data_IF_823863178233
#
_entry.id   IF_823863178233
#
_cell.length_a   1.000
_cell.length_b   1.000
_cell.length_c   1.000
_cell.angle_alpha   90.00
_cell.angle_beta   90.00
_cell.angle_gamma   90.00
#
_symmetry.space_group_name_H-M   'P 1'
#
loop_
_entity.id
_entity.type
_entity.pdbx_description
1 polymer ?
#
# COMPACT_ATOMS: atom_id res chain seq x y z
N UNK A 1 -21.21 -7.08 -4.15
CA UNK A 1 -20.32 -5.91 -4.89
C UNK A 1 -19.15 -7.26 -4.70
N UNK A 2 -17.61 -7.03 -5.17
CA UNK A 2 -16.99 -7.91 -5.10
C UNK A 2 -15.80 -6.17 -4.95
N UNK A 3 -14.48 -6.91 -4.87
CA UNK A 3 -12.95 -5.79 -4.38
C UNK A 3 -13.43 -4.96 -5.50
N UNK A 4 -13.69 -5.48 -6.92
CA UNK A 4 -13.20 -4.45 -8.27
C UNK A 4 -14.59 -3.37 -8.77
N UNK A 5 -15.65 -4.04 -8.23
CA UNK A 5 -16.90 -2.93 -8.00
C UNK A 5 -16.93 -2.21 -6.87
N UNK A 6 -16.05 -2.77 -5.47
CA UNK A 6 -15.92 -1.50 -4.66
C UNK A 6 -14.94 -0.69 -5.01
N UNK A 7 -13.82 -1.09 -5.64
CA UNK A 7 -12.65 -0.30 -5.89
C UNK A 7 -12.95 1.04 -7.05
N UNK A 8 -13.83 0.56 -8.26
CA UNK A 8 -14.39 1.58 -9.18
C UNK A 8 -15.52 2.80 -8.61
N UNK A 9 -16.25 2.20 -7.46
CA UNK A 9 -16.93 2.78 -6.69
C UNK A 9 -16.56 3.83 -5.67
N UNK A 10 -15.17 3.74 -5.06
CA UNK A 10 -14.48 4.27 -4.39
C UNK A 10 -13.53 5.44 -4.97
N UNK A 11 -13.30 4.93 -6.54
CA UNK A 11 -12.15 6.08 -7.29
C UNK A 11 -13.05 6.95 -7.58
N UNK A 12 -14.48 6.19 -8.38
CA UNK A 12 -15.33 7.42 -8.58
C UNK A 12 -15.99 8.60 -7.86
N UNK A 13 -16.22 8.00 -6.61
CA UNK A 13 -16.70 8.93 -5.14
C UNK A 13 -15.46 9.84 -5.20
N UNK A 14 -14.61 9.20 -4.85
CA UNK A 14 -13.16 10.14 -4.07
C UNK A 14 -12.50 11.02 -5.37
N UNK A 15 -13.02 10.58 -6.94
CA UNK A 15 -12.80 11.60 -8.00
C UNK A 15 -14.23 12.86 -8.13
N UNK A 16 -15.31 12.29 -7.44
CA UNK A 16 -16.20 13.53 -7.30
C UNK A 16 -16.03 14.90 -6.44
N UNK A 17 -15.66 13.83 -5.33
CA UNK A 17 -15.40 14.74 -4.24
C UNK A 17 -14.12 15.84 -4.35
N UNK A 18 -13.43 15.20 -5.21
CA UNK A 18 -11.56 16.46 -5.49
C UNK A 18 -11.05 15.52 -4.14
N UNK A 19 -10.97 14.64 -3.66
CA UNK A 19 -10.45 14.63 -2.45
C UNK A 19 -9.06 13.48 -2.95
N UNK A 20 -7.92 14.10 -1.88
CA UNK A 20 -6.72 13.60 -2.41
C UNK A 20 -6.41 12.27 -1.96
N UNK A 21 -5.78 11.32 -1.33
CA UNK A 21 -4.95 10.13 -0.79
C UNK A 21 -5.00 10.83 0.61
N UNK A 22 -4.02 11.70 0.68
CA UNK A 22 -3.68 12.66 2.27
C UNK A 22 -4.92 12.77 2.83
N UNK A 23 -5.90 13.44 2.37
CA UNK A 23 -7.74 13.91 2.57
C UNK A 23 -8.00 12.87 3.31
N UNK A 24 -8.21 11.78 2.61
CA UNK A 24 -8.52 10.06 3.15
C UNK A 24 -8.52 9.49 4.27
N UNK A 25 -7.12 9.97 4.32
CA UNK A 25 -6.06 9.35 5.26
C UNK A 25 -5.86 9.97 6.51
N UNK A 26 -6.47 11.39 6.69
CA UNK A 26 -6.33 12.14 7.45
C UNK A 26 -7.39 11.49 8.33
N UNK A 27 -8.69 11.84 7.07
CA UNK A 27 -9.90 12.39 7.44
C UNK A 27 -10.14 10.60 8.72
N UNK A 28 -9.93 9.53 8.38
CA UNK A 28 -9.55 7.83 8.93
C UNK A 28 -8.59 7.42 10.03
N UNK A 29 -7.83 8.53 10.13
CA UNK A 29 -6.33 8.51 11.01
C UNK A 29 -5.55 7.33 10.77
N UNK A 30 -5.16 7.04 9.18
CA UNK A 30 -4.23 6.09 9.30
C UNK A 30 -3.54 6.54 8.09
N UNK A 31 -2.67 5.83 7.16
CA UNK A 31 -1.30 6.60 6.16
C UNK A 31 -2.13 5.99 4.72
N UNK A 32 -1.71 6.86 3.64
CA UNK A 32 -2.38 6.85 2.47
C UNK A 32 -2.12 5.70 1.70
N UNK A 33 -0.85 5.41 1.91
CA UNK A 33 -0.40 4.25 1.23
C UNK A 33 -1.88 3.25 1.46
N UNK A 34 -1.46 2.94 2.62
CA UNK A 34 -2.45 1.53 3.78
C UNK A 34 -3.85 2.35 3.27
N UNK A 35 -4.05 2.96 3.26
CA UNK A 35 -5.80 3.51 2.91
C UNK A 35 -5.90 3.55 1.37
N UNK A 36 -5.21 3.84 0.39
CA UNK A 36 -4.88 3.37 -0.81
C UNK A 36 -5.15 1.77 -1.73
N UNK A 37 -4.32 1.36 -0.21
CA UNK A 37 -4.00 -0.42 -0.80
C UNK A 37 -5.69 -1.01 -0.03
N UNK A 38 -5.95 -0.81 0.55
CA UNK A 38 -7.66 -1.06 1.08
C UNK A 38 -8.50 -0.69 0.10
N UNK A 39 -8.07 0.32 -0.27
CA UNK A 39 -9.46 0.90 -1.67
C UNK A 39 -9.67 0.29 -2.19
N UNK A 40 -8.12 -0.39 -3.54
CA UNK A 40 -7.92 -1.28 -3.98
C UNK A 40 -7.94 -2.64 -3.88
N UNK A 41 -8.31 -2.84 -2.73
CA UNK A 41 -8.50 -4.11 -2.33
C UNK A 41 -7.63 -5.32 -2.06
N UNK A 42 -6.61 -4.56 -1.88
CA UNK A 42 -5.18 -5.34 -1.45
C UNK A 42 -5.02 -5.47 0.24
N UNK A 43 -5.79 -5.00 0.52
CA UNK A 43 -6.10 -5.29 2.06
C UNK A 43 -7.19 -4.77 3.08
N UNK A 44 -8.02 -5.52 4.05
CA UNK A 44 -8.65 -5.18 4.56
C UNK A 44 -8.83 -4.12 5.60
N UNK A 45 -9.92 -3.27 6.12
CA UNK A 45 -10.29 -2.34 6.84
C UNK A 45 -10.56 -2.64 8.15
N UNK A 46 -10.35 -2.09 9.08
CA UNK A 46 -11.82 -2.29 10.80
C UNK A 46 -12.93 -1.90 9.89
N UNK A 47 -14.00 -2.30 10.35
CA UNK A 47 -14.63 -1.64 10.73
C UNK A 47 -15.47 -0.40 10.93
N UNK A 48 -14.39 0.63 11.70
CA UNK A 48 -14.95 1.71 12.30
C UNK A 48 -13.89 2.45 11.02
N UNK A 49 -13.45 2.14 10.60
CA UNK A 49 -12.03 2.73 9.28
C UNK A 49 -12.54 2.85 8.08
N UNK A 50 -13.56 1.64 7.78
CA UNK A 50 -14.55 1.16 6.85
C UNK A 50 -15.52 1.95 6.50
N UNK A 51 -16.47 2.19 7.73
CA UNK A 51 -17.68 3.60 7.60
C UNK A 51 -17.72 4.27 7.50
N UNK A 52 -16.56 4.85 8.76
CA UNK A 52 -15.69 6.79 8.39
C UNK A 52 -15.67 6.79 6.84
N UNK A 53 -14.77 6.07 6.16
CA UNK A 53 -14.75 5.96 5.29
C UNK A 53 -15.56 6.50 3.53
N UNK A 54 -16.32 5.48 4.41
CA UNK A 54 -18.28 5.29 3.48
C UNK A 54 -18.68 6.50 3.94
N UNK A 55 -18.62 7.08 5.40
CA UNK A 55 -19.65 8.69 5.25
C UNK A 55 -18.92 9.69 4.54
N UNK A 56 -17.37 9.65 4.78
CA UNK A 56 -16.81 11.13 4.38
C UNK A 56 -16.88 10.74 2.35
N UNK A 57 -16.86 9.70 2.25
CA UNK A 57 -17.47 9.67 0.41
C UNK A 57 -18.96 9.21 0.07
N UNK A 58 -19.54 9.68 1.02
CA UNK A 58 -20.97 9.47 0.56
C UNK A 58 -21.30 8.00 0.18
N UNK A 59 -20.95 6.90 0.62
CA UNK A 59 -20.76 5.23 -0.39
C UNK A 59 -21.83 4.71 0.89
N UNK A 60 -22.57 3.45 0.44
CA UNK A 60 -23.42 2.84 0.58
C UNK A 60 -22.64 1.76 1.57
N UNK A 61 -23.73 1.52 3.07
CA UNK A 61 -23.38 0.48 3.87
C UNK A 61 -22.39 -0.89 3.22
N UNK A 62 -22.97 -1.54 1.79
CA UNK A 62 -22.33 -1.99 1.00
C UNK A 62 -20.88 -2.16 0.46
N UNK A 63 -20.19 -1.39 0.92
CA UNK A 63 -19.20 -0.86 0.26
C UNK A 63 -18.24 -0.72 1.70
N UNK A 64 -18.62 -0.74 2.82
CA UNK A 64 -18.16 -0.51 4.11
C UNK A 64 -17.68 -2.36 4.67
N UNK A 65 -19.00 -2.59 4.04
CA UNK A 65 -19.17 -4.38 4.26
C UNK A 65 -17.73 -4.88 3.34
N UNK A 66 -17.54 -4.12 2.19
CA UNK A 66 -16.53 -5.32 1.47
C UNK A 66 -15.42 -4.75 1.52
N UNK A 67 -14.93 -3.36 2.02
CA UNK A 67 -14.23 -2.72 2.71
C UNK A 67 -13.39 -4.00 4.00
N UNK A 68 -14.22 -4.23 4.59
CA UNK A 68 -13.60 -5.32 5.85
C UNK A 68 -13.53 -6.54 5.21
N UNK A 69 -13.72 -7.13 4.49
CA UNK A 69 -14.16 -8.50 4.17
C UNK A 69 -12.56 -8.86 3.77
N UNK A 70 -11.49 -9.65 3.95
CA UNK A 70 -10.13 -10.15 3.93
C UNK A 70 -10.04 -10.39 2.48
N UNK A 71 -9.25 -9.80 1.68
CA UNK A 71 -8.83 -9.88 0.26
C UNK A 71 -8.33 -11.44 0.35
N UNK A 72 -7.95 -12.11 -0.97
CA UNK A 72 -7.54 -13.19 -1.27
C UNK A 72 -6.38 -12.52 -2.14
N UNK A 73 -4.75 -12.69 -1.61
CA UNK A 73 -3.90 -11.43 -2.47
C UNK A 73 -3.48 -12.33 -3.05
N UNK A 74 -3.63 -11.43 -4.26
CA UNK A 74 -2.92 -11.38 -6.11
C UNK A 74 -2.74 -11.09 -6.53
N UNK A 75 -1.83 -10.90 -7.39
CA UNK A 75 -1.38 -10.04 -8.74
C UNK A 75 -0.86 -10.80 -9.56
N UNK A 76 -0.94 -10.22 -11.18
CA UNK A 76 -0.69 -10.99 -12.11
C UNK A 76 0.97 -10.87 -12.16
N UNK A 77 1.04 -12.01 -12.44
CA UNK A 77 2.70 -12.97 -12.39
C UNK A 77 3.85 -12.34 -13.16
N UNK A 78 3.07 -11.80 -14.05
CA UNK A 78 3.55 -10.85 -15.58
C UNK A 78 4.68 -9.46 -15.50
N UNK A 79 6.02 -9.58 -16.12
CA UNK A 79 6.61 -8.63 -15.96
C UNK A 79 5.57 -7.00 -15.84
N UNK A 80 5.20 -5.80 -14.82
CA UNK A 80 4.37 -4.81 -15.13
C UNK A 80 5.23 -3.81 -16.45
N UNK A 81 3.88 -3.57 -17.16
CA UNK A 81 4.47 -2.64 -18.13
C UNK A 81 4.18 -1.34 -18.27
N UNK A 82 3.58 -0.79 -16.68
CA UNK A 82 3.32 0.60 -16.17
C UNK A 82 4.95 0.78 -16.02
N UNK A 83 5.27 2.42 -16.75
CA UNK A 83 6.44 2.84 -15.88
C UNK A 83 6.75 3.41 -14.68
N UNK A 84 6.02 3.57 -13.95
CA UNK A 84 5.63 3.63 -12.98
C UNK A 84 6.37 2.78 -11.96
N UNK A 85 5.77 1.20 -12.29
CA UNK A 85 5.48 0.20 -11.21
C UNK A 85 6.55 -0.37 -11.87
N UNK A 86 6.99 -0.64 -13.27
CA UNK A 86 8.16 -0.89 -13.46
C UNK A 86 9.64 -0.70 -13.07
N UNK A 87 9.96 0.69 -12.60
CA UNK A 87 10.87 1.31 -11.81
C UNK A 87 10.77 0.33 -10.96
N UNK A 88 10.06 0.15 -9.57
CA UNK A 88 9.99 -0.50 -8.27
C UNK A 88 10.74 -1.51 -8.86
N UNK A 89 9.93 -2.41 -9.08
CA UNK A 89 10.38 -3.84 -10.03
C UNK A 89 11.97 -4.42 -10.62
N UNK A 90 12.67 -2.89 -10.94
CA UNK A 90 13.59 -2.65 -11.60
C UNK A 90 15.04 -2.34 -10.57
N UNK A 91 14.41 -1.44 -9.74
CA UNK A 91 15.04 -1.98 -8.60
C UNK A 91 15.25 -3.12 -7.35
N UNK A 92 14.12 -3.95 -7.71
CA UNK A 92 14.45 -5.46 -7.32
C UNK A 92 14.99 -6.16 -8.08
N UNK A 93 15.09 -6.12 -9.05
CA UNK A 93 16.14 -6.60 -10.19
C UNK A 93 17.81 -6.68 -10.52
N UNK A 94 17.61 -4.76 -10.39
CA UNK A 94 19.24 -4.24 -9.60
C UNK A 94 19.60 -4.77 -8.48
N UNK A 95 19.16 -4.03 -7.68
CA UNK A 95 19.85 -3.92 -6.36
C UNK A 95 18.96 -5.17 -5.12
N UNK A 96 18.53 -6.37 -5.29
CA UNK A 96 17.99 -7.28 -4.76
C UNK A 96 18.99 -8.25 -3.96
N UNK A 97 20.07 -8.92 -4.84
CA UNK A 97 21.15 -9.43 -4.25
C UNK A 97 22.22 -8.69 -3.76
N UNK A 98 22.36 -7.42 -3.71
CA UNK A 98 22.82 -6.46 -2.88
C UNK A 98 22.73 -6.16 -1.51
N UNK A 99 21.20 -5.24 -1.82
CA UNK A 99 20.29 -5.74 -0.73
C UNK A 99 20.25 -6.74 0.48
N UNK A 100 20.17 -8.33 0.24
CA UNK A 100 20.30 -9.42 0.67
C UNK A 100 21.34 -9.65 1.45
N UNK A 101 22.55 -9.03 0.96
CA UNK A 101 23.73 -9.29 1.62
C UNK A 101 23.67 -8.11 2.57
N UNK A 102 23.81 -6.98 1.96
CA UNK A 102 23.84 -6.25 3.34
C UNK A 102 23.02 -6.42 4.80
N UNK A 103 21.93 -6.58 3.84
CA UNK A 103 20.97 -6.81 5.28
C UNK A 103 21.50 -8.07 6.11
N UNK A 104 21.62 -9.42 5.43
CA UNK A 104 22.49 -10.29 6.46
C UNK A 104 23.73 -10.12 7.02
N UNK A 105 24.25 -8.82 6.74
CA UNK A 105 25.62 -9.09 6.92
C UNK A 105 25.20 -7.94 8.43
N UNK A 106 24.14 -7.10 8.34
CA UNK A 106 23.36 -6.51 9.62
C UNK A 106 22.49 -6.91 11.03
N UNK A 107 21.66 -8.31 10.37
CA UNK A 107 20.34 -8.26 10.58
C UNK A 107 20.91 -10.20 11.19
N UNK A 108 21.69 -10.91 10.30
CA UNK A 108 22.10 -12.50 10.09
C UNK A 108 20.91 -12.59 9.05
N UNK A 109 20.77 -14.12 9.57
CA UNK A 109 19.92 -15.02 8.44
C UNK A 109 18.68 -15.12 9.38
N UNK A 110 17.83 -14.49 7.83
CA UNK A 110 16.43 -13.57 7.77
C UNK A 110 15.61 -12.96 7.01
N UNK A 111 14.45 -12.46 7.33
CA UNK A 111 14.40 -11.66 5.97
C UNK A 111 13.57 -10.38 7.00
N UNK A 112 13.43 -9.10 6.07
CA UNK A 112 12.82 -7.94 6.19
C UNK A 112 10.81 -8.61 5.75
N UNK A 113 9.93 -8.31 6.86
CA UNK A 113 8.97 -8.78 6.93
C UNK A 113 7.91 -7.56 6.07
N UNK A 114 7.12 -8.08 5.25
CA UNK A 114 6.40 -7.56 4.10
C UNK A 114 4.97 -7.23 5.19
N UNK A 115 4.78 -7.86 6.24
CA UNK A 115 3.42 -8.03 7.14
C UNK A 115 3.41 -6.87 8.16
N UNK A 116 4.43 -7.25 9.13
CA UNK A 116 4.62 -6.30 10.18
C UNK A 116 5.62 -5.01 9.14
N UNK A 117 4.96 -4.10 8.81
CA UNK A 117 5.31 -3.36 7.91
C UNK A 117 5.11 -1.59 7.47
N UNK A 118 5.43 -0.82 7.26
CA UNK A 118 4.81 0.10 6.83
C UNK A 118 5.37 0.46 5.82
N UNK A 119 5.04 1.47 5.10
CA UNK A 119 5.24 2.36 3.94
C UNK A 119 4.98 3.66 3.89
N UNK A 120 6.12 5.08 3.34
CA UNK A 120 5.41 6.46 3.64
C UNK A 120 6.06 6.67 1.87
N UNK A 121 5.45 7.45 1.17
CA UNK A 121 6.36 8.49 0.22
C UNK A 121 5.95 9.55 0.49
N UNK A 122 6.91 10.33 0.10
CA UNK A 122 6.90 11.70 0.61
C UNK A 122 7.87 12.09 -0.79
N UNK A 123 7.83 13.83 -0.98
CA UNK A 123 8.10 14.47 -1.90
C UNK A 123 9.28 15.21 -1.44
N UNK A 124 10.20 15.55 -1.83
CA UNK A 124 11.45 16.02 -1.65
C UNK A 124 11.87 16.93 -2.42
N UNK A 125 11.69 18.39 -2.14
CA UNK A 125 11.92 19.64 -3.22
C UNK A 125 13.67 19.79 -3.72
N UNK A 126 13.47 19.39 -4.33
CA UNK A 126 15.49 19.83 -5.18
C UNK A 126 15.22 20.67 -5.78
N UNK A 127 16.16 21.55 -6.74
CA UNK A 127 16.40 22.57 -7.20
C UNK A 127 16.67 22.04 -8.88
N UNK A 128 16.98 21.11 -9.22
CA UNK A 128 17.34 19.95 -10.21
C UNK A 128 16.53 18.96 -10.25
N UNK A 129 15.12 19.17 -9.77
CA UNK A 129 13.53 18.43 -9.86
C UNK A 129 13.11 17.64 -9.03
N UNK A 130 12.39 17.65 -8.52
CA UNK A 130 12.10 16.78 -6.97
C UNK A 130 12.35 15.14 -7.43
N UNK A 131 12.37 15.21 -5.93
CA UNK A 131 12.64 13.68 -5.66
C UNK A 131 11.32 12.69 -4.93
N UNK A 132 11.26 11.35 -5.53
CA UNK A 132 10.42 10.68 -4.60
C UNK A 132 11.00 10.04 -3.29
N UNK A 133 10.81 10.19 -1.97
CA UNK A 133 11.33 9.11 -1.04
C UNK A 133 10.39 8.49 -0.69
N UNK A 134 10.92 6.87 -1.12
CA UNK A 134 9.99 5.74 -0.80
C UNK A 134 10.90 5.54 0.80
N UNK A 135 9.99 5.28 1.52
CA UNK A 135 10.08 4.52 2.58
C UNK A 135 10.33 3.09 2.74
N UNK A 136 10.44 2.12 3.18
CA UNK A 136 9.90 0.92 3.79
C UNK A 136 10.84 0.20 4.73
N UNK A 137 9.78 -0.07 5.69
CA UNK A 137 10.27 -0.30 6.89
C UNK A 137 9.19 -1.70 7.28
N UNK A 138 9.94 -2.77 7.81
CA UNK A 138 9.53 -3.87 7.30
C UNK A 138 10.60 -4.36 9.19
N UNK A 139 9.80 -5.13 9.92
CA UNK A 139 10.26 -5.99 11.22
C UNK A 139 11.14 -7.23 10.43
N UNK A 140 12.45 -7.16 10.77
CA UNK A 140 13.67 -8.59 10.99
C UNK A 140 12.89 -9.94 11.01
N UNK A 141 12.87 -10.78 10.78
CA UNK A 141 12.41 -11.74 11.29
C UNK A 141 13.67 -13.37 10.74
N UNK A 142 14.46 -13.52 12.19
CA UNK A 142 14.71 -14.42 11.97
C UNK A 142 14.66 -15.83 11.70
N UNK A 143 15.36 -16.69 10.84
CA UNK A 143 14.91 -17.89 10.64
C UNK A 143 15.56 -18.65 12.01
N UNK A 144 14.51 -19.20 12.56
CA UNK A 144 14.92 -20.16 13.72
C UNK A 144 15.56 -21.67 13.21
N UNK A 145 15.86 -22.17 13.94
CA UNK A 145 16.91 -23.77 13.93
C UNK A 145 16.42 -24.80 14.62
N UNK A 146 14.82 -25.34 14.58
CA UNK A 146 14.37 -26.39 15.19
C UNK A 146 14.21 -27.60 14.20
#
# INVERSE_FOLDING_TARGET
>A
MDKLEMHHLIMAAKARKGLSWDDLANAVGKAPVWLASVCYGMNSAPLEVATHLCEVLELDDQVAATLTAFPVKGWDKSIPQDPLIYRLYEVVGVYGPTLKDVIQEKFGDGIMSAIDFSMHVERIEDLKGDRVLLTLNGKFLPYRSW
#
